data_IF_424817332604
#
_entry.id   IF_424817332604
#
_cell.length_a   1.000
_cell.length_b   1.000
_cell.length_c   1.000
_cell.angle_alpha   90.00
_cell.angle_beta   90.00
_cell.angle_gamma   90.00
#
_symmetry.space_group_name_H-M   'P 1'
#
loop_
_entity.id
_entity.type
_entity.pdbx_description
1 polymer ?
#
# COMPACT_ATOMS: atom_id res chain seq x y z
N UNK A 1 -7.69 5.26 6.38
CA UNK A 1 -6.92 4.45 5.30
C UNK A 1 -7.32 4.39 3.93
N UNK A 2 -6.26 4.66 2.89
CA UNK A 2 -6.42 4.54 1.30
C UNK A 2 -5.28 3.51 0.95
N UNK A 3 -5.92 2.18 0.00
CA UNK A 3 -4.81 1.62 -0.38
C UNK A 3 -4.49 2.42 -1.83
N UNK A 4 -2.80 2.61 -1.51
CA UNK A 4 -2.44 3.33 -2.86
C UNK A 4 -1.83 2.29 -4.03
N UNK A 5 -1.54 1.45 -3.73
CA UNK A 5 -0.98 0.61 -4.75
C UNK A 5 -1.22 -0.97 -4.58
N UNK A 6 -1.10 -1.73 -4.80
CA UNK A 6 -1.43 -3.57 -4.75
C UNK A 6 -0.51 -3.82 -5.93
N UNK A 7 0.53 -4.86 -5.77
CA UNK A 7 1.78 -5.60 -6.57
C UNK A 7 1.82 -7.13 -6.52
N UNK A 8 1.79 -7.84 -7.46
CA UNK A 8 1.97 -8.97 -7.19
C UNK A 8 3.16 -9.26 -7.42
N UNK A 9 3.65 -10.15 -6.62
CA UNK A 9 4.89 -10.47 -6.32
C UNK A 9 5.11 -12.19 -6.93
N UNK A 10 6.16 -12.21 -7.43
CA UNK A 10 6.66 -13.83 -7.96
C UNK A 10 7.91 -14.38 -6.27
N UNK A 11 8.08 -14.12 -5.55
CA UNK A 11 8.39 -13.87 -4.15
C UNK A 11 8.04 -14.37 -3.12
N UNK A 12 8.61 -14.72 -2.01
CA UNK A 12 8.10 -15.51 -0.77
C UNK A 12 6.53 -15.00 -0.02
N UNK A 13 5.85 -13.87 -0.96
CA UNK A 13 4.89 -13.28 -0.04
C UNK A 13 4.06 -13.01 -1.97
N UNK A 14 2.98 -12.93 -2.30
CA UNK A 14 1.77 -12.92 -3.63
C UNK A 14 1.93 -11.60 -3.91
N UNK A 15 1.43 -10.49 -2.87
CA UNK A 15 1.10 -9.30 -2.73
C UNK A 15 2.05 -8.26 -2.15
N UNK A 16 2.24 -7.22 -2.62
CA UNK A 16 3.02 -5.59 -1.93
C UNK A 16 1.70 -4.63 -1.72
N UNK A 17 1.35 -4.66 -0.84
CA UNK A 17 0.41 -3.71 -0.61
C UNK A 17 0.81 -1.85 0.12
N UNK A 18 0.09 -1.18 -0.64
CA UNK A 18 0.63 -0.17 0.22
C UNK A 18 -0.64 0.59 0.36
N UNK A 19 -0.28 1.15 1.91
CA UNK A 19 -1.35 1.58 2.34
C UNK A 19 -1.34 2.97 3.31
N UNK A 20 -2.00 4.29 3.29
CA UNK A 20 -2.00 4.99 3.56
C UNK A 20 -3.04 5.25 5.03
N UNK A 21 -2.43 4.89 6.11
CA UNK A 21 -3.17 5.04 7.71
C UNK A 21 -2.94 6.10 8.67
N UNK A 22 -3.95 6.64 9.23
CA UNK A 22 -4.03 8.09 9.60
C UNK A 22 -3.06 7.70 11.23
N UNK A 23 -2.80 6.68 11.40
CA UNK A 23 -2.34 5.85 12.76
C UNK A 23 -2.32 4.87 12.68
N UNK A 24 -1.69 4.17 13.99
CA UNK A 24 -0.62 2.62 14.30
C UNK A 24 -2.66 1.75 13.87
N UNK A 25 -3.67 2.11 15.09
CA UNK A 25 -4.62 1.94 15.36
C UNK A 25 -5.32 1.17 13.93
N UNK A 26 -5.34 2.65 13.07
CA UNK A 26 -5.64 2.64 11.78
C UNK A 26 -5.01 1.76 10.72
N UNK A 27 -3.85 1.55 10.82
CA UNK A 27 -3.00 0.47 10.15
C UNK A 27 -3.66 -1.09 10.52
N UNK A 28 -3.70 -1.33 12.19
CA UNK A 28 -4.15 -2.77 12.84
C UNK A 28 -5.45 -2.65 12.11
N UNK A 29 -6.17 -1.87 12.28
CA UNK A 29 -7.59 -2.61 11.78
C UNK A 29 -7.86 -2.83 10.44
N UNK A 30 -6.63 -2.59 9.28
CA UNK A 30 -6.31 -2.54 7.83
C UNK A 30 -6.11 -4.34 7.51
N UNK A 31 -4.69 -4.18 8.84
CA UNK A 31 -4.54 -6.21 8.79
C UNK A 31 -5.40 -6.82 8.93
N UNK A 32 -6.35 -6.65 9.96
CA UNK A 32 -7.81 -7.39 10.67
C UNK A 32 -8.46 -7.62 9.25
N UNK A 33 -8.76 -6.24 8.35
CA UNK A 33 -9.85 -6.36 7.22
C UNK A 33 -8.66 -7.31 5.96
N UNK A 34 -7.56 -7.43 5.79
CA UNK A 34 -6.69 -8.38 5.03
C UNK A 34 -6.97 -9.72 5.52
N UNK A 35 -6.31 -9.77 6.81
CA UNK A 35 -7.11 -11.03 7.17
C UNK A 35 -8.17 -11.51 6.64
N UNK A 36 -9.43 -10.54 6.95
CA UNK A 36 -9.97 -11.57 6.54
C UNK A 36 -10.84 -11.67 5.19
N UNK A 37 -9.78 -11.48 4.27
CA UNK A 37 -10.46 -11.78 3.28
C UNK A 37 -9.94 -13.27 2.39
N UNK A 38 -11.42 -14.04 2.26
CA UNK A 38 -10.88 -15.35 1.85
C UNK A 38 -9.64 -15.53 1.44
N UNK A 39 -8.82 -16.43 1.34
CA UNK A 39 -7.62 -16.84 0.61
C UNK A 39 -6.54 -16.05 0.86
N UNK A 40 -6.60 -15.20 1.89
CA UNK A 40 -5.33 -14.38 2.31
C UNK A 40 -5.05 -15.50 3.62
N UNK A 41 -4.19 -16.52 3.83
CA UNK A 41 -3.44 -17.14 4.79
C UNK A 41 -2.72 -16.86 5.96
N UNK A 42 -2.00 -15.34 5.32
CA UNK A 42 -0.78 -14.83 6.55
C UNK A 42 -0.52 -13.31 5.59
N UNK A 43 -0.46 -12.70 6.07
CA UNK A 43 -0.27 -11.00 6.37
C UNK A 43 1.20 -10.91 7.14
N UNK A 44 1.99 -9.98 6.46
CA UNK A 44 2.75 -9.41 7.14
C UNK A 44 3.00 -7.95 7.24
N UNK A 45 3.09 -7.14 8.20
CA UNK A 45 3.24 -5.54 8.11
C UNK A 45 4.36 -5.18 8.91
N UNK A 46 4.98 -4.05 7.55
CA UNK A 46 5.83 -2.80 8.34
C UNK A 46 5.39 -1.84 8.23
N UNK A 47 5.47 -0.37 9.04
CA UNK A 47 5.47 0.31 8.86
C UNK A 47 6.65 1.52 8.53
N UNK A 48 6.77 2.25 7.44
CA UNK A 48 7.28 2.97 6.91
C UNK A 48 7.95 4.22 7.99
N UNK A 49 8.95 4.31 8.69
CA UNK A 49 9.06 5.20 9.33
C UNK A 49 10.27 6.41 8.58
N UNK A 50 10.49 6.32 8.02
CA UNK A 50 11.44 7.63 6.77
C UNK A 50 10.67 7.34 5.56
N UNK A 51 10.86 8.27 4.49
CA UNK A 51 10.77 7.97 3.21
C UNK A 51 12.16 8.91 2.67
N UNK A 52 13.43 7.81 2.12
CA UNK A 52 14.62 8.27 1.36
C UNK A 52 14.43 8.73 0.90
N UNK A 53 13.51 8.71 -0.52
CA UNK A 53 13.28 8.80 -1.77
C UNK A 53 11.67 8.86 -2.26
N UNK A 54 11.36 10.43 -1.93
CA UNK A 54 9.57 11.17 -2.30
C UNK A 54 8.74 10.18 -3.57
N UNK A 55 8.08 9.67 -2.95
CA UNK A 55 7.09 9.21 -4.14
C UNK A 55 6.45 9.78 -5.47
N UNK A 56 6.98 10.02 -6.41
CA UNK A 56 7.33 10.77 -7.70
C UNK A 56 5.78 10.11 -8.83
N UNK A 57 4.76 10.12 -8.21
CA UNK A 57 3.47 9.49 -9.25
C UNK A 57 3.02 11.02 -9.96
N UNK A 58 2.72 12.15 -8.65
CA UNK A 58 1.87 13.06 -8.77
C UNK A 58 2.32 13.53 -9.60
N UNK A 59 3.66 14.07 -10.48
CA UNK A 59 3.97 14.86 -11.44
C UNK A 59 3.51 14.17 -12.48
N UNK A 60 3.20 12.60 -12.55
CA UNK A 60 3.42 12.32 -13.90
C UNK A 60 1.59 12.36 -14.08
N UNK A 61 1.13 12.18 -12.92
CA UNK A 61 -0.56 12.69 -13.58
C UNK A 61 -1.12 13.92 -13.46
N UNK A 62 -0.51 14.62 -13.25
CA UNK A 62 -0.33 16.15 -13.62
C UNK A 62 0.25 16.80 -14.97
N UNK A 63 0.82 15.66 -15.36
CA UNK A 63 1.36 15.87 -16.91
C UNK A 63 0.02 14.78 -17.85
N UNK A 64 -0.01 14.15 -17.12
CA UNK A 64 -1.60 13.70 -18.03
C UNK A 64 -3.07 14.45 -18.12
N UNK A 65 -3.06 15.07 -16.69
CA UNK A 65 -4.19 15.78 -16.76
C UNK A 65 -4.09 16.79 -17.20
N UNK A 66 -2.56 17.42 -17.71
CA UNK A 66 -2.24 18.49 -18.86
C UNK A 66 -2.65 18.14 -20.37
N UNK A 67 -3.21 16.86 -20.49
CA UNK A 67 -3.36 16.69 -22.03
C UNK A 67 -2.34 16.41 -22.80
N UNK A 68 -1.36 15.82 -22.13
CA UNK A 68 -0.24 15.83 -23.26
C UNK A 68 0.18 13.84 -23.30
#
# INVERSE_FOLDING_TARGET
TQVTQVTGLSGAADLLIGVVATDADDLYRVAGLVLAVPGVERTTMSVAMHEVVAYRTRPLLEELARGQ
#
